data_IF_428263289271
#
_entry.id   IF_428263289271
#
_cell.length_a   1.000
_cell.length_b   1.000
_cell.length_c   1.000
_cell.angle_alpha   90.00
_cell.angle_beta   90.00
_cell.angle_gamma   90.00
#
_symmetry.space_group_name_H-M   'P 1'
#
loop_
_entity.id
_entity.type
_entity.pdbx_description
1 polymer ?
#
# COMPACT_ATOMS: atom_id res chain seq x y z
N UNK A 1 1.80 -18.64 24.56
CA UNK A 1 3.22 -17.86 24.02
C UNK A 1 3.41 -17.85 22.45
N UNK A 2 3.81 -16.73 22.08
CA UNK A 2 3.99 -16.42 20.43
C UNK A 2 5.23 -17.14 19.88
N UNK A 3 6.44 -17.47 20.15
CA UNK A 3 7.60 -18.17 20.35
C UNK A 3 7.30 -19.53 19.77
N UNK A 4 6.33 -20.01 20.64
CA UNK A 4 5.94 -21.56 20.55
C UNK A 4 4.99 -21.92 19.62
N UNK A 5 3.99 -21.32 19.02
CA UNK A 5 3.29 -21.20 17.71
C UNK A 5 4.32 -20.85 16.11
N UNK A 6 5.20 -19.72 16.23
CA UNK A 6 6.21 -19.64 15.24
C UNK A 6 6.61 -20.77 14.72
N UNK A 7 7.49 -21.73 16.36
CA UNK A 7 7.99 -23.15 15.87
C UNK A 7 7.34 -24.11 15.79
N UNK A 8 6.20 -24.56 16.43
CA UNK A 8 4.82 -25.48 16.34
C UNK A 8 4.63 -25.48 14.79
N UNK A 9 4.22 -24.01 14.13
CA UNK A 9 4.31 -24.44 12.67
C UNK A 9 4.85 -24.08 12.15
N UNK A 10 6.37 -24.35 11.66
CA UNK A 10 7.11 -23.86 11.13
C UNK A 10 7.45 -22.63 10.50
N UNK A 11 6.79 -21.55 11.32
CA UNK A 11 6.66 -20.06 10.53
C UNK A 11 7.92 -19.30 10.34
N UNK A 12 8.14 -19.24 9.01
CA UNK A 12 9.94 -18.30 9.22
C UNK A 12 9.27 -16.95 9.13
N UNK A 13 10.43 -17.00 10.49
CA UNK A 13 10.43 -15.65 11.32
C UNK A 13 11.53 -14.92 11.09
N UNK A 14 12.99 -15.67 10.89
CA UNK A 14 14.18 -14.78 10.27
C UNK A 14 14.15 -14.78 8.67
N UNK A 15 14.55 -13.68 8.15
CA UNK A 15 14.70 -12.87 6.56
C UNK A 15 16.39 -13.51 6.94
N UNK A 16 16.37 -14.44 5.78
CA UNK A 16 17.82 -14.61 5.04
C UNK A 16 18.74 -13.53 5.10
N UNK A 17 20.06 -13.62 4.73
CA UNK A 17 21.11 -12.21 4.65
C UNK A 17 20.57 -11.79 3.80
N UNK A 18 20.66 -12.43 2.62
CA UNK A 18 20.66 -12.34 0.90
C UNK A 18 19.40 -11.77 0.43
N UNK A 19 18.37 -11.80 1.16
CA UNK A 19 16.87 -10.91 1.26
C UNK A 19 16.98 -9.78 2.16
N UNK A 20 18.11 -9.95 3.02
CA UNK A 20 17.99 -8.08 3.67
C UNK A 20 19.43 -6.96 3.08
N UNK A 21 20.31 -7.77 2.38
CA UNK A 21 20.90 -7.32 1.55
C UNK A 21 20.02 -6.93 0.35
N UNK A 22 19.28 -7.81 -0.53
CA UNK A 22 19.02 -7.01 -1.70
C UNK A 22 17.72 -6.13 -0.85
N UNK A 23 16.49 -6.37 0.08
CA UNK A 23 15.83 -5.41 0.29
C UNK A 23 16.87 -3.77 0.81
N UNK A 24 18.09 -3.51 1.26
CA UNK A 24 18.26 -2.55 1.53
C UNK A 24 19.33 -1.81 0.44
N UNK A 25 19.23 -2.22 -1.01
CA UNK A 25 19.18 -2.27 -2.71
C UNK A 25 18.12 -1.13 -2.90
N UNK A 26 17.32 -1.20 -2.01
CA UNK A 26 16.10 -1.18 -2.30
C UNK A 26 15.83 0.86 -2.44
N UNK A 27 16.18 1.40 -3.61
CA UNK A 27 16.16 2.98 -3.58
C UNK A 27 14.97 4.09 -3.25
N UNK A 28 15.02 4.61 -2.21
CA UNK A 28 13.82 5.52 -2.24
C UNK A 28 13.57 6.52 -2.72
N UNK A 29 14.37 6.72 -3.94
CA UNK A 29 14.47 8.22 -4.36
C UNK A 29 13.96 7.34 -5.95
N UNK A 30 12.40 7.72 -6.38
CA UNK A 30 12.09 6.79 -7.80
C UNK A 30 13.17 7.90 -8.61
N UNK A 31 13.42 7.26 -9.81
CA UNK A 31 14.01 7.78 -11.10
C UNK A 31 13.12 8.32 -11.82
N UNK A 32 13.50 9.50 -12.50
CA UNK A 32 12.66 10.17 -13.29
C UNK A 32 12.05 9.45 -14.97
N UNK A 33 13.13 8.48 -14.72
CA UNK A 33 12.78 7.65 -16.18
C UNK A 33 11.41 6.84 -16.10
N UNK A 34 11.25 6.38 -14.45
CA UNK A 34 10.11 5.69 -14.11
C UNK A 34 9.02 6.53 -13.79
N UNK A 35 9.11 7.72 -13.44
CA UNK A 35 8.10 8.60 -13.40
C UNK A 35 7.46 8.94 -14.61
N UNK A 36 8.03 9.12 -15.43
CA UNK A 36 7.94 9.61 -16.78
C UNK A 36 6.66 8.13 -17.66
N UNK A 37 6.58 7.18 -17.25
CA UNK A 37 5.96 6.35 -17.72
C UNK A 37 4.65 5.66 -16.97
N UNK A 38 5.00 6.45 -15.96
CA UNK A 38 3.00 6.68 -15.26
C UNK A 38 2.83 7.13 -14.65
N UNK A 39 1.18 6.89 -14.46
CA UNK A 39 -0.16 7.93 -14.92
C UNK A 39 0.57 8.98 -13.45
N UNK A 40 0.22 10.35 -13.91
CA UNK A 40 0.79 11.49 -12.60
C UNK A 40 -0.66 11.42 -11.68
N UNK A 41 -0.63 10.95 -10.54
CA UNK A 41 -2.09 11.23 -9.54
C UNK A 41 -1.40 12.09 -8.17
N UNK A 42 -0.36 12.69 -8.27
CA UNK A 42 0.53 13.62 -7.04
C UNK A 42 -0.29 14.84 -7.02
N UNK A 43 -1.37 15.44 -7.55
CA UNK A 43 -2.25 16.41 -7.18
C UNK A 43 -3.78 16.69 -6.59
N UNK A 44 -3.48 14.92 -6.58
CA UNK A 44 -5.26 14.57 -6.16
C UNK A 44 -5.46 14.48 -4.67
N UNK A 45 -6.46 14.57 -3.79
CA UNK A 45 -6.68 14.42 -1.92
C UNK A 45 -6.58 13.06 -2.35
N UNK A 46 -5.28 12.18 -2.12
CA UNK A 46 -5.58 10.75 -2.37
C UNK A 46 -5.44 10.27 -0.64
N UNK A 47 -5.90 9.89 0.08
CA UNK A 47 -5.71 9.37 1.24
C UNK A 47 -5.34 7.85 1.43
N UNK A 48 -4.89 7.51 2.80
CA UNK A 48 -4.62 5.75 3.37
C UNK A 48 -5.78 6.17 4.34
N UNK A 49 -6.22 4.82 4.91
CA UNK A 49 -7.40 4.89 6.03
C UNK A 49 -7.27 4.09 6.86
N UNK A 50 -6.31 3.51 7.84
CA UNK A 50 -5.90 2.62 8.21
C UNK A 50 -6.41 2.24 9.88
N UNK A 51 -5.72 1.45 10.81
CA UNK A 51 -5.54 1.50 12.03
C UNK A 51 -4.51 2.33 12.53
N UNK A 52 -4.48 2.85 13.98
CA UNK A 52 -3.96 3.56 14.71
C UNK A 52 -2.52 2.86 15.07
N UNK A 53 -2.37 1.74 14.99
CA UNK A 53 -0.88 0.93 14.67
C UNK A 53 -0.35 0.43 13.53
N UNK A 54 -1.11 0.81 12.52
CA UNK A 54 -0.65 0.03 10.88
C UNK A 54 0.93 0.88 10.43
N UNK A 55 1.31 0.18 10.11
CA UNK A 55 2.71 1.24 9.13
C UNK A 55 2.54 0.75 8.01
N UNK A 56 2.21 -0.28 7.65
CA UNK A 56 2.37 -0.86 6.06
C UNK A 56 1.00 -0.87 5.37
N UNK A 57 0.95 0.70 5.08
CA UNK A 57 0.00 1.35 4.03
C UNK A 57 0.35 0.98 2.06
N UNK A 58 -0.69 -0.30 2.47
CA UNK A 58 -0.99 -1.08 1.12
C UNK A 58 -1.97 -0.08 0.14
N UNK A 59 -3.45 0.60 0.48
CA UNK A 59 -3.93 0.80 -0.63
C UNK A 59 -4.47 2.31 0.03
N UNK A 60 -4.66 3.10 -0.94
CA UNK A 60 -4.90 4.46 -1.10
C UNK A 60 -6.05 5.16 -1.88
N UNK A 61 -7.45 5.88 -1.53
CA UNK A 61 -8.43 6.02 -2.09
C UNK A 61 -8.63 7.70 -2.18
N UNK A 62 -9.51 7.83 -3.16
CA UNK A 62 -9.97 9.06 -3.59
C UNK A 62 -10.96 9.10 -4.46
N UNK A 63 -12.18 9.79 -4.16
CA UNK A 63 -14.02 9.63 -5.16
C UNK A 63 -13.76 11.55 -5.37
N UNK A 64 -14.70 11.10 -6.61
CA UNK A 64 -14.92 12.38 -7.18
C UNK A 64 -15.83 12.36 -7.75
N UNK A 65 -16.98 13.37 -8.16
CA UNK A 65 -18.31 13.16 -8.80
C UNK A 65 -17.72 13.83 -10.19
N UNK A 66 -17.96 13.16 -11.24
CA UNK A 66 -18.18 13.66 -12.56
C UNK A 66 -19.31 14.51 -12.82
N UNK A 67 -18.68 15.09 -14.53
CA UNK A 67 -19.85 15.73 -14.70
C UNK A 67 -21.80 15.38 -14.93
N UNK A 68 -21.25 14.15 -15.61
CA UNK A 68 -22.52 13.36 -15.73
C UNK A 68 -23.63 12.55 -14.31
N UNK A 69 -22.78 13.22 -13.23
CA UNK A 69 -23.29 12.52 -11.89
C UNK A 69 -22.80 11.51 -11.40
N UNK A 70 -22.71 10.72 -11.98
CA UNK A 70 -21.49 9.55 -11.51
C UNK A 70 -20.30 9.91 -10.78
N UNK A 71 -19.67 8.91 -10.31
CA UNK A 71 -18.41 9.01 -9.27
C UNK A 71 -17.72 8.06 -9.93
N UNK A 72 -16.34 8.89 -9.88
CA UNK A 72 -15.09 8.29 -10.01
C UNK A 72 -14.49 7.90 -9.02
N UNK A 73 -13.99 6.42 -8.12
CA UNK A 73 -13.65 5.98 -7.42
C UNK A 73 -12.09 5.31 -8.23
N UNK A 74 -11.19 6.03 -7.65
CA UNK A 74 -9.80 5.48 -7.88
C UNK A 74 -9.22 4.87 -6.52
N UNK A 75 -8.68 3.80 -6.58
CA UNK A 75 -7.97 2.71 -5.59
C UNK A 75 -6.47 2.78 -5.93
N UNK A 76 -5.38 2.84 -5.50
CA UNK A 76 -4.23 2.56 -5.64
C UNK A 76 -3.52 1.91 -4.25
N UNK A 77 -3.18 0.74 -5.01
CA UNK A 77 -2.20 -0.34 -4.16
C UNK A 77 -0.95 -0.09 -4.60
N UNK A 78 -0.20 -0.22 -3.55
CA UNK A 78 1.20 -0.06 -3.50
C UNK A 78 1.82 -1.14 -4.47
N UNK A 79 2.95 -0.46 -5.54
CA UNK A 79 3.60 -1.13 -6.73
C UNK A 79 5.12 -2.24 -6.08
N UNK A 80 4.32 -3.38 -5.73
CA UNK A 80 5.10 -4.20 -4.36
C UNK A 80 6.42 -5.10 -5.62
N UNK A 81 5.21 -5.56 -6.89
CA UNK A 81 5.98 -5.99 -7.85
C UNK A 81 7.45 -4.91 -8.47
N UNK A 82 7.37 -3.73 -8.38
CA UNK A 82 8.63 -2.89 -8.71
C UNK A 82 9.92 -3.14 -8.20
N UNK A 83 9.41 -3.85 -6.99
CA UNK A 83 10.48 -4.00 -6.10
C UNK A 83 10.88 -5.53 -5.92
N UNK A 84 9.92 -6.11 -6.10
CA UNK A 84 10.03 -7.48 -6.04
C UNK A 84 10.14 -8.17 -7.15
N UNK A 85 11.05 -8.67 -8.08
CA UNK A 85 11.25 -9.02 -8.93
C UNK A 85 11.27 -10.61 -8.83
N UNK A 86 10.23 -11.25 -10.18
CA UNK A 86 11.04 -12.79 -10.24
C UNK A 86 12.08 -13.26 -9.79
N UNK A 87 11.66 -14.74 -9.15
CA UNK A 87 12.97 -15.09 -8.95
C UNK A 87 14.13 -14.35 -8.07
N UNK A 88 13.78 -13.38 -7.91
CA UNK A 88 14.81 -12.74 -6.66
C UNK A 88 14.49 -12.68 -5.37
N UNK A 89 15.76 -12.92 -4.48
CA UNK A 89 15.84 -13.95 -3.22
C UNK A 89 14.42 -13.37 -2.10
N UNK A 90 14.03 -11.72 -2.37
CA UNK A 90 13.02 -10.88 -1.58
C UNK A 90 11.32 -12.45 -2.19
N UNK A 91 11.55 -12.21 -3.90
CA UNK A 91 10.18 -12.94 -4.06
C UNK A 91 10.69 -14.35 -3.84
N UNK A 92 11.60 -15.59 -3.86
CA UNK A 92 11.44 -16.59 -3.20
C UNK A 92 11.20 -16.69 -1.73
N UNK A 93 11.65 -15.86 -1.31
CA UNK A 93 11.47 -15.92 0.69
C UNK A 93 9.71 -15.24 1.03
N UNK A 94 9.44 -14.14 0.26
CA UNK A 94 7.59 -14.00 0.10
C UNK A 94 6.90 -15.21 -0.66
N UNK A 95 7.48 -15.80 -1.57
CA UNK A 95 6.65 -16.93 -1.77
C UNK A 95 6.73 -18.28 -0.70
N UNK A 96 7.42 -18.30 0.19
CA UNK A 96 8.15 -19.41 1.13
C UNK A 96 7.06 -19.11 2.27
N UNK A 97 6.67 -17.61 2.59
CA UNK A 97 6.54 -17.64 3.95
C UNK A 97 4.82 -17.30 3.80
N UNK A 98 4.33 -16.67 2.14
CA UNK A 98 2.94 -16.62 1.58
C UNK A 98 2.22 -15.57 1.87
N UNK A 99 1.75 -15.22 3.55
CA UNK A 99 1.79 -14.24 3.37
C UNK A 99 1.79 -13.58 5.10
N UNK A 100 1.55 -12.56 5.40
CA UNK A 100 2.16 -12.20 6.78
C UNK A 100 1.39 -12.28 7.90
N UNK A 101 1.44 -12.73 9.46
CA UNK A 101 1.08 -13.36 10.60
C UNK A 101 1.13 -12.80 11.25
N UNK A 102 -0.12 -12.13 11.57
CA UNK A 102 -0.32 -11.00 12.67
C UNK A 102 -0.80 -11.73 13.64
N UNK A 103 0.19 -11.60 15.06
CA UNK A 103 0.14 -11.99 16.49
C UNK A 103 -0.92 -10.63 17.32
N UNK A 104 -0.86 -10.97 18.48
CA UNK A 104 -1.38 -10.12 19.27
C UNK A 104 -0.19 -9.13 19.95
N UNK A 105 0.70 -9.37 19.97
CA UNK A 105 1.98 -8.75 20.40
C UNK A 105 3.03 -8.06 19.03
N UNK A 106 3.07 -9.29 17.95
CA UNK A 106 3.92 -8.60 17.04
C UNK A 106 2.93 -8.97 15.51
N UNK A 107 3.84 -8.77 14.23
CA UNK A 107 3.64 -9.69 13.41
C UNK A 107 4.68 -10.12 12.69
N UNK A 108 4.72 -11.55 11.91
CA UNK A 108 5.86 -11.69 11.49
C UNK A 108 5.77 -11.66 9.82
N UNK A 109 5.85 -10.89 9.12
CA UNK A 109 5.80 -9.94 7.87
C UNK A 109 6.08 -10.92 6.96
N UNK A 110 5.67 -10.98 5.49
CA UNK A 110 5.65 -11.57 4.44
C UNK A 110 6.84 -10.68 3.60
N UNK A 111 7.23 -9.33 4.04
CA UNK A 111 8.60 -8.74 3.13
C UNK A 111 9.06 -8.31 4.13
N UNK A 112 10.46 -7.77 3.69
CA UNK A 112 11.09 -7.03 4.51
C UNK A 112 10.84 -5.35 5.19
N UNK A 113 11.15 -5.21 6.55
CA UNK A 113 10.62 -3.71 7.18
C UNK A 113 10.61 -2.64 6.17
N UNK A 114 11.83 -3.00 5.41
CA UNK A 114 12.58 -1.89 4.68
C UNK A 114 11.61 -1.32 3.43
N UNK A 115 11.08 -2.95 2.55
CA UNK A 115 10.18 -2.68 1.93
C UNK A 115 8.82 -2.06 2.70
N UNK A 116 8.55 -3.04 3.17
CA UNK A 116 6.82 -3.11 3.55
C UNK A 116 6.31 -2.16 4.32
N UNK A 117 7.42 -1.50 5.40
CA UNK A 117 7.15 -0.36 6.16
C UNK A 117 7.60 1.33 5.50
N UNK A 118 8.28 0.99 4.90
CA UNK A 118 9.08 2.25 4.53
C UNK A 118 8.49 2.51 2.76
N UNK A 119 9.45 1.70 1.62
CA UNK A 119 9.32 1.77 0.48
C UNK A 119 7.89 1.58 -0.41
N UNK A 120 7.25 0.99 0.05
CA UNK A 120 6.06 0.28 -0.87
C UNK A 120 4.75 0.96 0.11
N UNK A 121 5.26 1.29 1.38
CA UNK A 121 4.01 1.56 2.10
C UNK A 121 3.34 3.15 1.56
N UNK A 122 2.76 3.21 1.70
CA UNK A 122 2.42 4.68 1.18
C UNK A 122 1.64 5.94 1.60
N UNK A 123 3.22 6.19 2.23
CA UNK A 123 3.49 7.23 3.36
C UNK A 123 2.61 8.90 3.11
N UNK A 124 2.31 9.54 3.78
CA UNK A 124 1.85 10.83 3.59
C UNK A 124 3.07 11.77 2.72
N UNK A 125 3.13 12.48 1.75
CA UNK A 125 3.58 13.67 1.14
C UNK A 125 4.73 12.93 0.94
N UNK A 126 4.91 11.58 0.07
CA UNK A 126 5.78 11.16 -0.54
C UNK A 126 5.67 10.57 -1.70
N UNK A 127 6.23 11.10 -2.82
CA UNK A 127 6.42 10.31 -3.70
C UNK A 127 6.25 8.40 -3.90
N UNK A 128 5.19 7.85 -4.29
CA UNK A 128 4.99 6.52 -4.05
C UNK A 128 4.40 5.93 -5.24
N UNK A 129 4.87 4.25 -5.66
CA UNK A 129 4.77 4.02 -6.50
C UNK A 129 3.28 2.84 -6.75
N UNK A 130 2.48 2.90 -7.89
CA UNK A 130 1.20 2.30 -7.75
C UNK A 130 0.99 1.63 -8.89
N UNK A 131 0.08 0.48 -8.40
CA UNK A 131 -1.19 0.01 -9.46
C UNK A 131 -2.38 0.48 -8.89
N UNK A 132 -2.85 1.02 -9.63
CA UNK A 132 -4.59 1.93 -9.80
C UNK A 132 -5.28 2.01 -10.14
N UNK A 133 -6.62 1.03 -9.54
CA UNK A 133 -8.18 0.80 -10.03
C UNK A 133 -8.57 1.79 -10.36
N UNK A 134 -8.91 2.17 -11.77
CA UNK A 134 -9.80 3.70 -12.05
C UNK A 134 -10.57 3.23 -12.40
N UNK A 135 -12.46 3.59 -11.35
CA UNK A 135 -13.53 3.34 -11.87
C UNK A 135 -14.28 4.42 -11.97
N UNK A 136 -15.62 4.08 -12.64
CA UNK A 136 -16.71 5.17 -12.69
C UNK A 136 -17.64 4.12 -12.19
N UNK A 137 -18.51 4.76 -11.37
CA UNK A 137 -20.02 4.07 -10.50
C UNK A 137 -20.86 5.13 -10.47
N UNK A 138 -21.99 4.55 -11.25
CA UNK A 138 -23.10 4.71 -10.59
C UNK A 138 -23.92 5.02 -9.61
N UNK A 139 -24.93 5.87 -9.74
CA UNK A 139 -26.12 5.96 -8.27
C UNK A 139 -26.33 4.74 -7.48
N UNK A 140 -26.65 3.76 -7.82
CA UNK A 140 -26.69 2.46 -7.46
C UNK A 140 -25.42 1.19 -6.83
N UNK A 141 -24.09 2.22 -7.52
CA UNK A 141 -23.35 1.39 -7.03
C UNK A 141 -22.84 0.39 -8.27
N UNK A 142 -23.14 0.70 -8.95
CA UNK A 142 -22.63 -0.30 -10.42
C UNK A 142 -21.68 0.52 -10.79
N UNK A 143 -20.77 -0.56 -11.43
CA UNK A 143 -19.05 -0.48 -12.02
C UNK A 143 -19.91 -0.22 -13.53
N UNK A 144 -19.75 1.28 -13.64
CA UNK A 144 -19.65 1.34 -15.57
C UNK A 144 -18.60 0.93 -16.62
N UNK A 145 -17.49 1.30 -15.92
CA UNK A 145 -15.89 0.52 -16.37
C UNK A 145 -15.04 0.90 -15.43
N UNK A 146 -13.83 0.35 -15.38
CA UNK A 146 -12.73 0.07 -15.22
C UNK A 146 -11.33 0.40 -16.07
N UNK A 147 -10.55 0.72 -15.19
CA UNK A 147 -9.36 0.87 -15.54
C UNK A 147 -7.77 0.63 -14.88
N UNK A 148 -7.24 -0.44 -15.17
CA UNK A 148 -5.81 -0.47 -14.25
C UNK A 148 -4.88 0.22 -15.28
N UNK A 149 -3.63 0.74 -14.12
CA UNK A 149 -3.21 1.14 -15.04
C UNK A 149 -1.89 1.60 -13.72
N UNK A 150 -0.44 1.46 -14.25
CA UNK A 150 0.82 1.88 -13.46
C UNK A 150 0.86 3.13 -13.18
N UNK A 151 0.84 3.92 -11.88
CA UNK A 151 0.50 5.06 -11.37
C UNK A 151 1.86 5.42 -10.42
N UNK A 152 1.83 7.18 -10.14
CA UNK A 152 2.46 7.54 -9.08
C UNK A 152 1.92 8.58 -8.21
N UNK A 153 1.51 8.05 -6.57
CA UNK A 153 0.91 9.30 -5.76
C UNK A 153 1.93 9.90 -4.94
N UNK A 154 1.43 10.72 -4.09
CA UNK A 154 1.43 11.52 -3.41
C UNK A 154 0.54 11.42 -1.88
N UNK A 155 0.33 10.29 -0.96
CA UNK A 155 -0.94 10.14 -0.55
C UNK A 155 -0.78 11.75 0.21
N UNK A 156 -1.57 12.55 0.19
CA UNK A 156 -2.56 13.90 1.08
C UNK A 156 -2.12 13.91 2.43
N UNK A 157 -2.68 12.68 2.64
CA UNK A 157 -2.53 12.35 4.65
C UNK A 157 -3.06 10.65 4.85
N UNK A 158 -2.65 10.86 6.29
CA UNK A 158 -2.59 8.74 6.88
C UNK A 158 -3.90 9.59 7.81
N UNK A 159 -4.81 8.89 7.15
CA UNK A 159 -6.09 9.26 8.10
C UNK A 159 -6.17 7.39 8.86
N UNK A 160 -6.83 7.74 10.53
CA UNK A 160 -7.82 6.65 10.95
C UNK A 160 -8.77 6.69 11.00
N UNK A 161 -9.60 5.26 10.99
CA UNK A 161 -10.82 4.70 10.52
C UNK A 161 -11.43 6.28 11.88
N UNK A 162 -10.60 6.40 13.07
CA UNK A 162 -11.56 7.04 14.26
C UNK A 162 -11.35 8.97 13.65
N UNK A 163 -10.08 8.54 12.47
CA UNK A 163 -10.41 10.39 12.37
C UNK A 163 -11.30 10.77 10.70
N UNK A 164 -11.60 9.39 10.57
CA UNK A 164 -12.68 9.32 9.27
C UNK A 164 -14.26 9.50 9.38
N UNK A 165 -14.09 9.09 10.87
CA UNK A 165 -15.47 8.83 11.68
C UNK A 165 -15.63 10.39 12.31
N UNK A 166 -14.46 10.64 12.75
CA UNK A 166 -14.95 12.00 13.60
C UNK A 166 -15.03 13.16 12.18
N UNK A 167 -14.78 13.56 11.33
CA UNK A 167 -14.77 13.88 10.21
C UNK A 167 -16.35 14.00 9.43
N UNK A 168 -16.88 12.78 9.68
CA UNK A 168 -17.87 12.15 9.08
C UNK A 168 -19.40 12.97 9.80
N UNK A 169 -18.64 12.56 11.38
CA UNK A 169 -19.90 13.36 12.39
C UNK A 169 -19.48 15.00 12.56
N UNK A 170 -18.89 15.47 11.71
CA UNK A 170 -18.59 17.12 11.68
C UNK A 170 -18.12 17.88 12.12
N UNK A 171 -16.92 16.53 13.01
CA UNK A 171 -16.03 17.47 13.99
C UNK A 171 -14.85 18.27 13.46
N UNK A 172 -14.54 19.72 13.65
CA UNK A 172 -13.97 20.99 12.81
C UNK A 172 -12.65 20.71 13.63
N UNK A 173 -12.01 19.81 14.24
CA UNK A 173 -10.65 19.59 14.55
C UNK A 173 -9.77 18.77 13.81
N UNK A 174 -10.24 18.36 12.42
CA UNK A 174 -9.18 17.78 11.79
C UNK A 174 -9.82 17.85 9.97
#
# INVERSE_FOLDING_TARGET
>A
DVEIMIRKHHLPHRFPPEVLDEAQEAEPLIPASELKKRRDFRDLPIVTIDGETARDFDDAVTVRRLKNGNFELQVHIADVAQYVTPDSAIDQEARLRGTSVYFPDRAVPMLPLELSTDICSLRPQVDRLVMSCVMEIDHRGEILGCELCPGVIRSAERMTYTNVKAVLEGDSVL
#
